data_IF_844587101519
#
_entry.id   IF_844587101519
#
_cell.length_a   1.000
_cell.length_b   1.000
_cell.length_c   1.000
_cell.angle_alpha   90.00
_cell.angle_beta   90.00
_cell.angle_gamma   90.00
#
_symmetry.space_group_name_H-M   'P 1'
#
loop_
_entity.id
_entity.type
_entity.pdbx_description
1 polymer ?
#
# COMPACT_ATOMS: atom_id res chain seq x y z
N UNK A 1 -10.19 20.49 3.18
CA UNK A 1 -9.35 20.44 2.49
C UNK A 1 -9.57 19.06 1.11
N UNK A 2 -8.99 19.24 0.39
CA UNK A 2 -8.63 17.72 -0.90
C UNK A 2 -8.05 16.70 -0.15
N UNK A 3 -8.47 15.53 0.22
CA UNK A 3 -7.87 14.86 0.98
C UNK A 3 -6.62 14.09 -0.33
N UNK A 4 -5.69 13.68 0.41
CA UNK A 4 -4.63 13.17 -0.18
C UNK A 4 -4.30 11.88 1.30
N UNK A 5 -5.13 10.32 0.13
CA UNK A 5 -4.53 9.22 0.89
C UNK A 5 -3.49 8.35 -0.05
N UNK A 6 -3.03 7.19 0.83
CA UNK A 6 -2.63 6.22 -0.16
C UNK A 6 -2.58 5.04 0.33
N UNK A 7 -2.62 3.84 -0.45
CA UNK A 7 -2.97 2.45 -0.15
C UNK A 7 -1.52 1.88 -0.80
N UNK A 8 -1.01 1.48 0.90
CA UNK A 8 0.82 0.98 0.78
C UNK A 8 0.73 -0.31 0.80
N UNK A 9 1.76 -1.08 0.30
CA UNK A 9 2.15 -2.56 0.82
C UNK A 9 3.42 -2.45 0.59
N UNK A 10 4.26 -3.31 1.36
CA UNK A 10 5.53 -3.23 1.48
C UNK A 10 6.48 -5.00 0.97
N UNK A 11 6.99 -5.06 0.10
CA UNK A 11 7.72 -6.41 -0.38
C UNK A 11 9.01 -6.75 -0.62
N UNK A 12 9.26 -7.41 0.63
CA UNK A 12 10.57 -7.77 0.53
C UNK A 12 11.17 -9.09 0.09
N UNK A 13 12.65 -9.41 0.32
CA UNK A 13 13.49 -10.69 -0.39
C UNK A 13 13.32 -10.49 -1.78
N UNK A 14 13.68 -9.25 -2.69
CA UNK A 14 13.68 -9.05 -4.07
C UNK A 14 14.89 -9.80 -4.35
N UNK A 15 14.81 -10.09 -5.70
CA UNK A 15 15.72 -10.83 -7.38
C UNK A 15 14.83 -10.30 -8.07
N UNK A 16 15.66 -10.70 -9.22
CA UNK A 16 15.37 -10.55 -10.66
C UNK A 16 13.99 -11.56 -10.89
N UNK A 17 13.81 -12.50 -10.20
CA UNK A 17 12.75 -13.27 -10.70
C UNK A 17 10.97 -12.93 -10.40
N UNK A 18 11.44 -12.56 -8.91
CA UNK A 18 10.87 -11.91 -7.93
C UNK A 18 10.46 -10.83 -8.58
N UNK A 19 10.80 -9.77 -8.85
CA UNK A 19 10.64 -8.46 -9.48
C UNK A 19 9.42 -8.70 -10.84
N UNK A 20 10.06 -9.65 -11.28
CA UNK A 20 9.08 -9.79 -12.76
C UNK A 20 7.86 -9.96 -12.16
N UNK A 21 7.78 -11.32 -11.29
CA UNK A 21 6.50 -11.91 -10.63
C UNK A 21 5.55 -10.77 -10.02
N UNK A 22 6.21 -9.68 -9.30
CA UNK A 22 5.37 -8.41 -8.50
C UNK A 22 5.12 -7.76 -9.84
N UNK A 23 5.73 -7.11 -10.82
CA UNK A 23 5.22 -6.67 -11.85
C UNK A 23 3.63 -7.23 -12.34
N UNK A 24 4.29 -8.21 -12.67
CA UNK A 24 3.01 -9.59 -13.40
C UNK A 24 1.63 -9.56 -12.32
N UNK A 25 2.15 -9.67 -11.26
CA UNK A 25 0.81 -9.64 -10.37
C UNK A 25 -0.07 -8.25 -9.64
N UNK A 26 1.19 -7.48 -10.12
CA UNK A 26 0.34 -5.81 -10.03
C UNK A 26 -0.76 -6.04 -11.66
N UNK A 27 -0.26 -6.44 -12.42
CA UNK A 27 -0.77 -6.20 -13.76
C UNK A 27 -2.32 -6.77 -13.35
N UNK A 28 -2.29 -8.17 -12.84
CA UNK A 28 -3.32 -9.07 -12.69
C UNK A 28 -4.07 -8.43 -11.36
N UNK A 29 -3.55 -7.84 -10.29
CA UNK A 29 -4.43 -7.16 -8.94
C UNK A 29 -5.54 -5.67 -9.98
N UNK A 30 -4.62 -5.26 -10.80
CA UNK A 30 -5.05 -3.53 -11.62
C UNK A 30 -6.16 -4.90 -12.22
N UNK A 31 -6.01 -5.89 -13.27
CA UNK A 31 -7.07 -6.53 -14.14
C UNK A 31 -8.15 -6.68 -13.42
N UNK A 32 -8.44 -7.79 -12.04
CA UNK A 32 -9.31 -7.95 -11.62
C UNK A 32 -10.16 -6.95 -11.00
N UNK A 33 -9.73 -5.95 -10.45
CA UNK A 33 -10.14 -4.40 -10.35
C UNK A 33 -10.84 -3.72 -11.18
N UNK A 34 -10.66 -3.76 -12.33
CA UNK A 34 -10.85 -3.57 -14.02
C UNK A 34 -10.32 -2.00 -13.86
N UNK A 35 -9.09 -1.97 -13.21
CA UNK A 35 -8.73 -0.68 -13.08
C UNK A 35 -6.99 -0.85 -14.41
N UNK A 36 -6.80 -1.68 -14.85
CA UNK A 36 -5.99 -2.22 -16.03
C UNK A 36 -6.30 -1.44 -16.81
N UNK A 37 -5.66 -0.26 -17.46
CA UNK A 37 -6.13 0.59 -18.57
C UNK A 37 -4.57 0.31 -19.67
N UNK A 38 -4.35 0.92 -21.55
CA UNK A 38 -3.42 1.01 -21.67
C UNK A 38 -2.26 1.37 -21.44
N UNK A 39 -2.59 2.44 -21.33
CA UNK A 39 -1.29 3.22 -20.18
C UNK A 39 -0.57 2.95 -19.20
N UNK A 40 -1.23 2.27 -18.17
CA UNK A 40 -1.15 1.57 -16.69
C UNK A 40 -0.11 0.86 -17.34
N UNK A 41 -0.48 -0.72 -17.99
CA UNK A 41 0.12 -1.37 -18.72
C UNK A 41 1.38 -1.24 -18.99
N UNK A 42 1.15 -0.29 -20.22
CA UNK A 42 2.37 0.31 -21.03
C UNK A 42 3.87 0.93 -19.81
N UNK A 43 3.18 1.89 -18.64
CA UNK A 43 3.81 2.43 -17.51
C UNK A 43 4.21 0.92 -16.64
N UNK A 44 4.04 -0.26 -16.32
CA UNK A 44 4.45 -1.54 -15.81
C UNK A 44 5.07 -1.71 -17.13
N UNK A 45 5.07 -1.81 -18.28
CA UNK A 45 6.12 -2.21 -19.26
C UNK A 45 7.45 -1.12 -19.28
N UNK A 46 7.73 -0.71 -19.00
CA UNK A 46 8.75 0.86 -18.61
C UNK A 46 9.39 0.52 -17.10
N UNK A 47 8.95 -0.27 -16.52
CA UNK A 47 9.67 0.02 -15.04
C UNK A 47 10.72 -1.13 -15.34
N UNK A 48 11.87 -1.00 -14.91
CA UNK A 48 12.65 -2.06 -15.00
C UNK A 48 13.20 -2.02 -13.91
N UNK A 49 14.60 -3.28 -13.76
CA UNK A 49 15.42 -3.39 -12.68
C UNK A 49 16.88 -3.37 -13.09
N UNK A 50 17.45 -2.82 -12.31
CA UNK A 50 18.94 -2.71 -11.90
C UNK A 50 19.48 -2.99 -10.88
N UNK A 51 20.87 -3.56 -10.78
CA UNK A 51 21.60 -3.24 -9.47
C UNK A 51 22.97 -1.96 -10.03
N UNK A 52 23.11 -1.56 -9.37
CA UNK A 52 24.17 -0.19 -8.93
C UNK A 52 25.81 -0.75 -8.97
N UNK A 53 26.83 -0.34 -9.35
CA UNK A 53 28.43 -0.71 -8.65
C UNK A 53 28.57 -1.57 -7.45
N UNK A 54 27.59 -1.13 -6.11
CA UNK A 54 27.78 -1.98 -5.05
C UNK A 54 27.03 -2.88 -5.02
N UNK A 55 26.15 -3.34 -5.91
CA UNK A 55 25.48 -4.79 -6.33
C UNK A 55 23.82 -4.63 -5.50
N UNK A 56 23.48 -3.32 -5.21
CA UNK A 56 22.02 -2.33 -4.63
C UNK A 56 21.51 -2.22 -5.91
N UNK A 57 20.62 -2.95 -5.77
CA UNK A 57 19.19 -2.88 -6.13
C UNK A 57 18.51 -1.36 -6.30
N UNK A 58 18.12 -1.61 -7.67
CA UNK A 58 17.70 -0.17 -8.24
C UNK A 58 16.59 -0.61 -9.28
N UNK A 59 15.31 0.66 -8.56
CA UNK A 59 13.83 0.44 -9.42
C UNK A 59 13.86 1.71 -10.63
N UNK A 60 14.07 1.68 -11.85
CA UNK A 60 14.00 2.47 -12.70
C UNK A 60 12.19 2.64 -13.17
N UNK A 61 11.81 3.86 -12.30
CA UNK A 61 10.51 3.65 -13.13
C UNK A 61 10.36 5.28 -13.68
N UNK A 62 9.39 5.27 -14.36
CA UNK A 62 8.87 6.43 -14.60
C UNK A 62 8.26 7.23 -13.50
N UNK A 63 8.53 7.98 -13.08
CA UNK A 63 8.36 9.35 -12.29
C UNK A 63 6.92 9.57 -11.65
N UNK A 64 5.80 8.97 -12.19
CA UNK A 64 4.32 9.15 -11.73
C UNK A 64 3.95 7.93 -12.76
N UNK A 65 3.21 7.37 -12.57
CA UNK A 65 1.93 6.66 -13.70
C UNK A 65 0.69 7.25 -14.04
N UNK A 66 0.26 7.18 -15.35
CA UNK A 66 -0.78 7.87 -15.84
C UNK A 66 -1.87 7.64 -14.34
N UNK A 67 -3.09 8.83 -14.52
CA UNK A 67 -3.91 8.73 -13.30
C UNK A 67 -4.99 7.98 -14.05
N UNK A 68 -5.66 7.15 -13.24
CA UNK A 68 -7.28 6.10 -13.31
C UNK A 68 -8.04 6.78 -12.32
N UNK A 69 -9.38 6.58 -12.47
CA UNK A 69 -10.30 6.40 -12.02
C UNK A 69 -10.50 5.27 -11.17
N UNK A 70 -10.93 5.39 -10.00
CA UNK A 70 -11.13 4.56 -8.66
C UNK A 70 -12.26 4.00 -8.51
N UNK A 71 -13.75 3.49 -9.32
CA UNK A 71 -14.96 3.39 -9.79
C UNK A 71 -15.35 3.91 -10.48
N UNK A 72 -16.79 3.32 -11.05
CA UNK A 72 -17.66 3.46 -11.46
C UNK A 72 -18.29 5.06 -11.14
N UNK A 73 -18.32 5.68 -10.26
CA UNK A 73 -18.91 6.90 -9.91
C UNK A 73 -17.58 7.72 -10.40
N UNK A 74 -17.01 8.17 -11.39
CA UNK A 74 -16.02 7.83 -12.67
C UNK A 74 -15.23 9.30 -12.73
N UNK A 75 -15.50 10.42 -11.42
CA UNK A 75 -14.75 11.38 -11.37
C UNK A 75 -14.13 11.97 -9.75
N UNK A 76 -14.77 11.59 -8.58
CA UNK A 76 -14.55 11.49 -6.98
C UNK A 76 -12.94 11.47 -6.86
N UNK A 77 -12.51 10.15 -7.17
CA UNK A 77 -11.29 9.15 -6.56
C UNK A 77 -10.51 8.55 -7.85
N UNK A 78 -9.19 10.08 -8.04
CA UNK A 78 -8.34 9.62 -8.71
C UNK A 78 -6.99 8.51 -8.07
N UNK A 79 -6.67 8.17 -8.79
CA UNK A 79 -5.34 6.95 -8.37
C UNK A 79 -4.29 7.25 -9.09
N UNK A 80 -3.37 6.94 -8.75
CA UNK A 80 -1.91 6.90 -9.43
C UNK A 80 -1.25 5.64 -8.96
N UNK A 81 -0.57 4.70 -9.41
CA UNK A 81 0.15 3.82 -9.30
C UNK A 81 1.75 3.90 -9.30
N UNK A 82 2.49 4.23 -7.87
CA UNK A 82 4.11 3.90 -7.46
C UNK A 82 4.80 2.88 -7.19
N UNK A 83 5.58 3.18 -7.81
CA UNK A 83 6.82 1.80 -7.00
C UNK A 83 8.30 2.14 -6.32
N UNK A 84 8.56 2.16 -5.08
CA UNK A 84 9.92 2.90 -4.88
C UNK A 84 10.55 1.75 -4.09
N UNK A 85 11.85 2.10 -4.34
CA UNK A 85 12.83 1.39 -3.20
C UNK A 85 13.08 1.78 -1.95
N UNK A 86 12.69 1.15 -1.06
CA UNK A 86 12.47 1.11 0.71
C UNK A 86 13.61 1.31 1.40
N UNK A 87 14.72 2.02 1.64
CA UNK A 87 15.56 1.40 2.35
C UNK A 87 15.74 2.56 3.85
N UNK A 88 15.86 1.98 4.86
CA UNK A 88 15.95 2.83 6.05
C UNK A 88 17.66 3.16 6.31
N UNK A 89 17.88 4.36 6.54
CA UNK A 89 19.74 4.63 6.20
C UNK A 89 20.47 4.03 7.71
N UNK A 90 19.33 3.76 8.57
CA UNK A 90 19.62 3.43 9.93
C UNK A 90 19.61 1.93 10.67
N UNK A 91 18.98 1.20 9.80
CA UNK A 91 18.97 -0.13 9.88
C UNK A 91 19.93 -1.06 9.94
N UNK A 92 21.12 -0.84 11.14
CA UNK A 92 22.18 -1.27 10.66
C UNK A 92 22.45 -2.77 10.62
N UNK A 93 21.35 -3.73 11.24
CA UNK A 93 21.05 -5.17 10.87
C UNK A 93 20.21 -5.78 10.27
N UNK A 94 19.51 -4.89 9.29
CA UNK A 94 18.70 -5.48 8.33
C UNK A 94 19.21 -4.92 6.53
N UNK A 95 19.99 -5.30 5.86
CA UNK A 95 20.54 -5.23 4.67
C UNK A 95 18.62 -5.24 3.40
N UNK A 96 18.18 -5.59 4.24
CA UNK A 96 16.84 -5.90 3.08
C UNK A 96 16.40 -4.78 2.75
N UNK A 97 16.49 -4.83 0.96
CA UNK A 97 15.62 -3.76 0.75
C UNK A 97 14.28 -3.95 0.28
N UNK A 98 13.53 -3.37 1.00
CA UNK A 98 11.76 -3.59 0.44
C UNK A 98 11.83 -2.75 -1.09
N UNK A 99 10.40 -3.40 -1.45
CA UNK A 99 9.74 -2.32 -2.24
C UNK A 99 8.38 -1.81 -1.61
N UNK A 100 8.62 -0.70 -2.04
CA UNK A 100 6.92 -0.05 -1.46
C UNK A 100 6.41 0.12 -2.86
N UNK A 101 4.90 -0.72 -2.88
CA UNK A 101 3.94 -0.52 -4.30
C UNK A 101 2.59 0.32 -3.20
N UNK A 102 2.42 1.72 -3.95
CA UNK A 102 1.39 2.71 -3.54
C UNK A 102 0.70 3.05 -4.38
N UNK A 103 -0.75 3.02 -4.26
CA UNK A 103 -1.61 3.97 -4.63
C UNK A 103 -1.99 5.11 -4.10
N UNK A 104 -1.79 6.63 -5.08
CA UNK A 104 -1.64 7.41 -4.47
C UNK A 104 -3.18 8.18 -4.64
N UNK A 105 -3.91 7.97 -4.29
CA UNK A 105 -5.52 8.66 -4.23
C UNK A 105 -5.30 10.22 -3.72
N UNK A 106 -5.98 10.58 -4.99
CA UNK A 106 -6.30 12.42 -5.24
C UNK A 106 -7.95 12.03 -5.31
N UNK A 107 -8.83 12.84 -4.06
CA UNK A 107 -10.19 13.11 -4.06
C UNK A 107 -10.17 14.58 -3.70
N UNK A 108 -11.50 15.17 -4.33
CA UNK A 108 -12.16 16.41 -3.75
C UNK A 108 -12.80 16.33 -2.40
N UNK A 109 -12.76 15.12 -2.45
CA UNK A 109 -13.32 14.32 -0.84
C UNK A 109 -12.65 14.98 0.43
N UNK A 110 -13.08 15.20 1.71
CA UNK A 110 -12.53 15.77 2.57
C UNK A 110 -12.21 14.11 3.36
N UNK A 111 -11.00 14.88 4.10
CA UNK A 111 -9.91 13.35 5.21
C UNK A 111 -11.84 12.43 5.38
N UNK A 112 -12.54 13.05 6.40
CA UNK A 112 -14.02 12.01 6.89
C UNK A 112 -14.97 11.61 5.81
N UNK A 113 -14.74 12.47 4.46
CA UNK A 113 -15.93 12.09 3.61
C UNK A 113 -15.51 11.02 2.91
N UNK A 114 -13.96 10.60 2.81
CA UNK A 114 -12.72 9.75 2.31
C UNK A 114 -13.17 8.42 3.46
N UNK A 115 -12.75 8.73 4.52
CA UNK A 115 -13.04 7.62 6.07
C UNK A 115 -14.64 7.54 5.49
N UNK A 116 -15.66 8.03 5.52
CA UNK A 116 -17.02 7.69 5.51
C UNK A 116 -17.47 6.78 4.41
N UNK A 117 -16.64 7.31 3.06
CA UNK A 117 -17.07 6.83 1.77
C UNK A 117 -16.59 5.69 2.07
N UNK A 118 -15.19 4.83 2.37
CA UNK A 118 -14.61 3.68 1.73
C UNK A 118 -14.80 3.00 0.92
N UNK A 119 -14.65 3.70 -0.31
CA UNK A 119 -15.84 3.06 -1.54
C UNK A 119 -15.09 2.01 -1.43
N UNK A 120 -15.75 0.77 -1.61
CA UNK A 120 -15.74 -0.23 -2.29
C UNK A 120 -14.86 -0.80 -2.92
N UNK A 121 -13.91 0.14 -3.80
CA UNK A 121 -13.49 -0.04 -4.69
C UNK A 121 -12.05 0.13 -3.75
N UNK A 122 -11.42 1.23 -2.85
CA UNK A 122 -10.47 1.25 -2.30
C UNK A 122 -10.15 -0.44 -1.19
N UNK A 123 -11.66 -0.52 -0.77
CA UNK A 123 -11.47 -2.22 0.19
C UNK A 123 -10.67 -3.06 -0.70
N UNK A 124 -11.63 -2.99 -2.07
CA UNK A 124 -11.53 -4.17 -2.88
C UNK A 124 -9.77 -4.08 -3.64
N UNK A 125 -9.66 -3.00 -3.60
CA UNK A 125 -8.41 -2.90 -3.77
C UNK A 125 -7.28 -3.42 -2.84
N UNK A 126 -7.25 -2.55 -1.45
CA UNK A 126 -6.90 -3.22 -0.14
C UNK A 126 -6.61 -4.90 -0.33
N UNK A 127 -8.21 -5.18 -0.58
CA UNK A 127 -8.25 -6.42 -0.75
C UNK A 127 -7.33 -7.79 -1.12
N UNK A 128 -7.17 -7.01 -2.80
CA UNK A 128 -6.78 -8.20 -3.56
C UNK A 128 -5.11 -7.88 -3.10
N UNK A 129 -4.55 -6.83 -2.41
CA UNK A 129 -3.55 -6.47 -2.37
C UNK A 129 -3.01 -7.55 -1.27
N UNK A 130 -3.82 -7.57 -0.09
CA UNK A 130 -4.12 -8.30 1.16
C UNK A 130 -3.59 -9.77 0.67
N UNK A 131 -4.11 -10.38 -0.06
CA UNK A 131 -4.23 -11.82 -0.59
C UNK A 131 -2.99 -12.10 -1.39
N UNK A 132 -2.50 -11.22 -1.86
CA UNK A 132 -1.32 -11.45 -2.76
C UNK A 132 0.00 -11.31 -1.62
N UNK A 133 -0.14 -9.95 -0.89
CA UNK A 133 1.41 -9.85 -0.62
C UNK A 133 1.29 -9.83 1.21
N UNK A 134 2.09 -11.24 1.61
CA UNK A 134 1.43 -11.24 2.98
C UNK A 134 2.77 -11.04 3.57
N UNK A 135 3.94 -10.33 3.53
CA UNK A 135 5.06 -10.33 3.75
C UNK A 135 4.63 -8.60 5.38
N UNK A 136 4.52 -7.88 4.70
CA UNK A 136 3.75 -6.90 5.41
C UNK A 136 2.09 -6.46 5.80
N UNK A 137 2.19 -5.02 5.75
CA UNK A 137 0.25 -4.87 5.52
C UNK A 137 -0.01 -4.28 4.64
N UNK A 138 -0.95 -4.14 4.28
CA UNK A 138 -1.75 -3.05 3.25
C UNK A 138 -2.24 -2.21 4.25
N UNK A 139 -1.95 -0.69 4.25
CA UNK A 139 -2.08 0.50 4.70
C UNK A 139 -2.67 1.17 4.32
N UNK A 140 -3.95 1.80 4.39
CA UNK A 140 -4.40 3.07 3.69
C UNK A 140 -3.82 4.22 4.89
N UNK A 141 -3.06 5.12 4.38
CA UNK A 141 -2.73 6.33 5.01
C UNK A 141 -3.26 7.67 4.54
N UNK A 142 -3.00 8.79 5.32
CA UNK A 142 -3.35 10.04 4.87
C UNK A 142 -1.60 10.40 4.00
N UNK A 143 -1.49 11.33 3.45
CA UNK A 143 0.12 11.85 3.52
C UNK A 143 0.99 12.32 4.52
N UNK A 144 0.48 12.30 6.18
CA UNK A 144 1.22 12.91 7.03
C UNK A 144 1.78 11.58 7.69
N UNK A 145 1.28 10.53 7.30
CA UNK A 145 1.62 9.10 8.08
C UNK A 145 1.79 8.17 7.03
N UNK A 146 2.76 8.56 5.41
CA UNK A 146 3.58 7.59 4.75
C UNK A 146 4.29 6.82 5.43
N UNK A 147 4.28 5.66 5.17
CA UNK A 147 5.41 4.82 5.23
C UNK A 147 5.00 4.24 7.21
N UNK A 148 4.76 4.98 7.80
CA UNK A 148 4.96 4.75 9.30
C UNK A 148 4.04 4.11 9.90
N UNK A 149 2.98 3.15 9.30
CA UNK A 149 2.76 1.80 9.68
C UNK A 149 3.87 0.71 10.03
N UNK A 150 4.35 0.78 8.70
CA UNK A 150 5.22 0.14 8.10
C UNK A 150 6.81 0.42 9.13
N UNK A 151 7.12 1.53 9.16
CA UNK A 151 8.29 1.94 10.01
C UNK A 151 8.38 1.41 11.34
N UNK A 152 6.92 1.38 11.79
CA UNK A 152 6.71 1.29 13.54
C UNK A 152 6.54 -0.40 13.70
N UNK A 153 6.42 -1.25 12.36
CA UNK A 153 6.15 -2.79 12.42
C UNK A 153 7.38 -2.89 12.40
N UNK A 154 8.68 -2.94 11.48
CA UNK A 154 9.69 -2.68 11.57
C UNK A 154 10.64 -2.59 12.50
N UNK A 155 10.56 -1.42 13.16
CA UNK A 155 11.45 -1.04 14.78
C UNK A 155 10.76 -1.66 15.71
N UNK A 156 9.75 -2.21 15.77
CA UNK A 156 8.88 -2.86 17.03
C UNK A 156 8.21 -0.86 17.63
N UNK A 157 8.46 -0.28 16.91
CA UNK A 157 7.76 1.10 17.66
C UNK A 157 6.27 0.73 17.28
N UNK A 158 5.59 0.98 18.45
CA UNK A 158 3.87 0.65 18.61
C UNK A 158 3.28 1.96 18.54
N UNK A 159 4.16 3.19 18.47
CA UNK A 159 3.30 4.74 18.65
C UNK A 159 3.31 4.92 16.79
N UNK A 160 3.92 4.31 16.10
CA UNK A 160 3.80 4.32 14.60
C UNK A 160 2.96 3.18 13.99
N UNK A 161 2.92 1.94 14.82
CA UNK A 161 2.48 0.86 14.34
C UNK A 161 0.99 0.99 13.82
N UNK A 162 0.36 2.32 14.50
CA UNK A 162 -1.02 2.40 14.29
C UNK A 162 -1.71 3.57 13.67
N UNK A 163 -0.49 4.41 12.91
CA UNK A 163 -0.54 5.63 11.88
C UNK A 163 -1.50 5.01 10.64
N UNK A 164 -2.51 4.86 10.63
CA UNK A 164 -3.32 4.48 9.60
C UNK A 164 -4.85 4.87 9.62
N UNK A 165 -5.46 5.16 8.68
CA UNK A 165 -6.78 4.86 8.76
C UNK A 165 -7.60 3.45 8.62
N UNK A 166 -6.81 2.53 8.10
CA UNK A 166 -7.36 1.31 7.57
C UNK A 166 -6.44 0.12 7.24
N UNK A 167 -6.22 -0.96 7.65
CA UNK A 167 -4.90 -2.07 7.65
C UNK A 167 -5.57 -3.23 6.99
N UNK A 168 -5.19 -3.95 6.27
CA UNK A 168 -4.90 -5.77 6.22
C UNK A 168 -3.34 -6.26 6.44
N UNK A 169 -3.58 -6.90 8.02
CA UNK A 169 -2.34 -7.71 8.51
C UNK A 169 -2.74 -8.58 8.33
N UNK A 170 -1.67 -9.56 7.72
CA UNK A 170 -1.71 -10.73 7.83
C UNK A 170 -1.72 -11.66 8.73
N UNK A 171 -2.18 -13.12 8.48
CA UNK A 171 -1.96 -13.56 10.09
C UNK A 171 -0.37 -13.77 10.82
N UNK A 172 0.86 -13.91 10.24
CA UNK A 172 1.98 -13.77 10.74
C UNK A 172 2.26 -13.01 11.68
N UNK A 173 1.68 -11.97 10.75
CA UNK A 173 2.18 -10.26 12.01
C UNK A 173 0.69 -10.02 13.41
N UNK A 174 -0.18 -10.66 13.26
CA UNK A 174 -0.71 -10.58 14.16
C UNK A 174 -0.65 -10.56 15.49
N UNK A 175 0.29 -11.16 15.96
CA UNK A 175 1.04 -11.18 17.27
C UNK A 175 1.42 -9.51 17.46
N UNK A 176 1.89 -9.35 16.54
CA UNK A 176 2.13 -7.46 16.67
C UNK A 176 1.12 -6.70 17.20
N UNK A 177 -0.10 -6.88 16.85
CA UNK A 177 -1.37 -5.91 16.64
C UNK A 177 -2.24 -6.73 17.99
N UNK A 178 -1.75 -7.46 18.98
CA UNK A 178 -2.54 -7.60 19.97
C UNK A 178 -3.19 -6.68 20.90
N UNK A 179 -2.88 -5.42 20.94
CA UNK A 179 -3.48 -4.49 21.49
C UNK A 179 -3.75 -3.23 20.93
N UNK A 180 -4.99 -3.90 20.43
CA UNK A 180 -5.62 -2.94 19.24
C UNK A 180 -6.57 -1.35 20.09
N UNK A 181 -6.07 -0.48 19.73
CA UNK A 181 -6.58 0.95 20.64
C UNK A 181 -7.93 0.79 20.36
N UNK A 182 -8.77 1.41 21.38
CA UNK A 182 -10.17 1.39 21.67
C UNK A 182 -10.93 2.38 20.28
N UNK A 183 -10.24 2.66 19.55
CA UNK A 183 -10.70 4.05 18.38
C UNK A 183 -11.17 3.15 17.00
N UNK A 184 -10.18 1.94 16.78
CA UNK A 184 -10.76 1.07 15.93
C UNK A 184 -11.46 -0.45 15.76
N UNK A 185 -11.70 -0.82 14.81
CA UNK A 185 -12.82 -1.83 14.70
C UNK A 185 -11.99 -3.16 14.13
N UNK A 186 -12.52 -3.85 13.95
CA UNK A 186 -11.56 -5.35 13.56
C UNK A 186 -12.84 -6.16 12.71
N UNK A 187 -12.41 -6.80 11.72
CA UNK A 187 -12.52 -7.86 11.18
C UNK A 187 -11.87 -8.77 11.28
N UNK A 188 -12.01 -10.30 10.69
CA UNK A 188 -11.07 -11.47 10.86
C UNK A 188 -11.53 -11.90 9.73
N UNK A 189 -10.48 -12.69 8.90
CA UNK A 189 -10.42 -13.48 7.57
C UNK A 189 -9.50 -14.54 7.57
N UNK A 190 -9.78 -15.40 6.33
CA UNK A 190 -8.73 -16.86 6.50
C UNK A 190 -7.09 -16.33 6.62
N UNK A 191 -7.15 -15.34 5.94
CA UNK A 191 -5.13 -15.00 5.71
C UNK A 191 -4.90 -13.89 6.24
N UNK A 192 -5.86 -12.97 7.64
CA UNK A 192 -5.67 -12.17 8.65
C UNK A 192 -6.67 -11.15 9.01
N UNK A 193 -6.32 -10.11 9.72
CA UNK A 193 -7.29 -9.16 9.99
C UNK A 193 -7.40 -7.93 9.31
N UNK A 194 -8.76 -7.65 9.16
CA UNK A 194 -8.74 -5.87 8.85
C UNK A 194 -8.87 -5.04 9.91
N UNK A 195 -8.40 -3.84 10.15
CA UNK A 195 -8.52 -3.11 11.71
C UNK A 195 -8.72 -1.62 11.10
N UNK A 196 -9.68 -1.16 11.24
CA UNK A 196 -10.23 0.00 10.64
C UNK A 196 -10.45 1.19 11.44
N UNK A 197 -9.98 2.07 11.56
CA UNK A 197 -10.01 3.36 12.27
C UNK A 197 -11.84 3.65 12.62
N UNK A 198 -12.61 4.17 13.65
CA UNK A 198 -13.88 4.34 14.06
C UNK A 198 -13.95 5.82 13.33
N UNK A 199 -15.30 5.91 12.72
CA UNK A 199 -15.61 7.04 12.72
C UNK A 199 -15.76 7.80 13.74
N UNK A 200 -15.32 9.33 13.85
CA UNK A 200 -15.48 10.64 14.85
C UNK A 200 -17.03 10.58 15.08
N UNK A 201 -17.36 10.40 15.92
CA UNK A 201 -18.86 11.22 16.21
C UNK A 201 -18.95 12.25 17.29
N UNK A 202 -18.78 12.79 16.78
CA UNK A 202 -18.85 14.41 16.77
C UNK A 202 -20.05 14.56 17.54
#
# INVERSE_FOLDING_TARGET
>A
MAGYQQIQTYITNMDSNRFDRVLQTCKQILQKTTLLGADIEKWIGDITWSTDDEGLFLINSPVCSPTFDLGEESGKIKAALSMFQWKKVNCRNVPECWIELSFCLKSELTDEELCRMYSAEIEAVMLQLSQTFQETGVYLTNVLQDGEPFEGLIMNNNDKLWDFQSAFIPNALISQYQHIPVHFDTCVFSHGISIKKKPIVL
#
